data_IF_168635007255
#
_entry.id   IF_168635007255
#
_cell.length_a   1.000
_cell.length_b   1.000
_cell.length_c   1.000
_cell.angle_alpha   90.00
_cell.angle_beta   90.00
_cell.angle_gamma   90.00
#
_symmetry.space_group_name_H-M   'P 1'
#
loop_
_entity.id
_entity.type
_entity.pdbx_description
1 polymer ?
#
# COMPACT_ATOMS: atom_id res chain seq x y z
N UNK A 1 -21.03 -10.44 -23.01
CA UNK A 1 -22.14 -11.07 -22.10
C UNK A 1 -20.77 -10.46 -20.45
N UNK A 2 -21.87 -9.68 -20.21
CA UNK A 2 -21.49 -8.51 -18.89
C UNK A 2 -21.48 -10.06 -17.81
N UNK A 3 -20.17 -10.07 -17.38
CA UNK A 3 -19.99 -10.99 -16.29
C UNK A 3 -20.37 -9.93 -14.69
N UNK A 4 -20.92 -11.15 -14.26
CA UNK A 4 -21.52 -10.47 -12.91
C UNK A 4 -20.21 -9.76 -11.86
N UNK A 5 -20.65 -8.77 -10.92
CA UNK A 5 -19.40 -8.21 -10.35
C UNK A 5 -18.58 -9.12 -9.47
N UNK A 6 -19.13 -10.66 -8.88
CA UNK A 6 -18.93 -11.63 -8.03
C UNK A 6 -17.79 -12.90 -9.08
N UNK A 7 -18.36 -12.49 -10.04
CA UNK A 7 -17.71 -13.49 -11.43
C UNK A 7 -16.81 -12.35 -11.76
N UNK A 8 -16.56 -11.37 -11.72
CA UNK A 8 -15.27 -10.73 -12.03
C UNK A 8 -14.19 -10.70 -11.15
N UNK A 9 -14.66 -10.39 -9.49
CA UNK A 9 -13.58 -10.52 -8.30
C UNK A 9 -13.22 -11.84 -8.19
N UNK A 10 -14.31 -13.00 -8.48
CA UNK A 10 -13.46 -14.45 -8.20
C UNK A 10 -12.58 -14.22 -9.47
N UNK A 11 -12.46 -14.15 -10.67
CA UNK A 11 -11.91 -14.30 -11.90
C UNK A 11 -10.79 -13.31 -11.77
N UNK A 12 -10.76 -12.13 -10.66
CA UNK A 12 -9.55 -11.70 -10.39
C UNK A 12 -8.47 -12.15 -9.31
N UNK A 13 -9.38 -12.52 -8.98
CA UNK A 13 -8.38 -13.43 -7.35
C UNK A 13 -8.54 -14.60 -7.77
N UNK A 14 -8.48 -15.42 -8.84
CA UNK A 14 -8.23 -16.94 -9.00
C UNK A 14 -7.16 -16.79 -10.60
N UNK A 15 -7.03 -15.95 -10.69
CA UNK A 15 -6.26 -15.56 -11.76
C UNK A 15 -4.73 -16.17 -11.34
N UNK A 16 -4.25 -17.58 -12.30
CA UNK A 16 -3.11 -18.10 -11.72
C UNK A 16 -1.41 -16.86 -12.06
N UNK A 17 -1.47 -16.53 -11.18
CA UNK A 17 -0.14 -15.26 -11.00
C UNK A 17 1.00 -15.85 -11.74
N UNK A 18 0.93 -15.71 -13.45
CA UNK A 18 2.41 -15.47 -14.38
C UNK A 18 2.70 -14.76 -14.95
N UNK A 19 1.20 -13.18 -14.38
CA UNK A 19 1.49 -12.29 -15.44
C UNK A 19 0.11 -11.64 -14.40
N UNK A 20 0.10 -11.51 -13.50
CA UNK A 20 -0.30 -9.75 -12.62
C UNK A 20 0.44 -8.71 -12.44
N UNK A 21 -0.03 -7.31 -12.98
CA UNK A 21 0.45 -6.35 -13.25
C UNK A 21 0.60 -6.07 -11.07
N UNK A 22 0.37 -6.40 -10.00
CA UNK A 22 -0.13 -6.19 -9.09
C UNK A 22 0.69 -7.32 -8.23
N UNK A 23 1.22 -6.86 -8.00
CA UNK A 23 2.97 -7.76 -7.23
C UNK A 23 2.26 -7.61 -5.54
N UNK A 24 2.19 -8.80 -5.49
CA UNK A 24 1.36 -8.81 -3.63
C UNK A 24 2.62 -9.27 -2.80
N UNK A 25 3.18 -8.47 -1.72
CA UNK A 25 4.27 -9.20 -1.08
C UNK A 25 3.51 -9.94 0.01
N UNK A 26 4.25 -11.29 0.59
CA UNK A 26 3.82 -11.56 1.81
C UNK A 26 4.30 -11.57 2.54
N UNK A 27 3.62 -10.58 3.62
CA UNK A 27 3.78 -10.49 4.93
C UNK A 27 3.79 -11.25 5.94
N UNK A 28 5.14 -11.68 6.72
CA UNK A 28 5.27 -12.51 7.95
C UNK A 28 4.37 -12.66 8.79
N UNK A 29 2.84 -13.30 8.46
CA UNK A 29 1.41 -12.99 9.31
C UNK A 29 1.52 -14.67 9.08
N UNK A 30 1.30 -15.16 10.49
CA UNK A 30 0.63 -16.37 11.07
C UNK A 30 -0.84 -16.24 9.99
N UNK A 31 -1.25 -17.58 9.57
CA UNK A 31 -2.60 -18.52 8.83
C UNK A 31 -3.85 -17.93 9.63
N UNK A 32 -4.62 -17.29 9.21
CA UNK A 32 -6.23 -17.33 9.79
C UNK A 32 -6.79 -18.29 10.48
N UNK A 33 -7.67 -18.14 11.55
CA UNK A 33 -8.22 -19.39 12.16
C UNK A 33 -9.45 -19.53 11.06
N UNK A 34 -9.74 -21.03 10.93
CA UNK A 34 -11.35 -21.05 10.25
C UNK A 34 -12.18 -21.83 10.98
N UNK A 35 -13.20 -21.83 11.58
CA UNK A 35 -14.40 -22.55 11.64
C UNK A 35 -15.31 -22.61 10.90
N UNK A 36 -15.72 -23.81 10.43
CA UNK A 36 -16.55 -24.07 9.22
C UNK A 36 -15.63 -23.33 7.96
N UNK A 37 -17.13 -23.06 7.37
CA UNK A 37 -16.66 -22.12 6.74
C UNK A 37 -16.85 -20.19 6.60
N UNK A 38 -16.10 -19.84 7.68
CA UNK A 38 -15.78 -18.63 8.50
C UNK A 38 -14.43 -18.74 8.72
N UNK A 39 -14.08 -17.41 8.28
CA UNK A 39 -12.45 -16.97 8.56
C UNK A 39 -11.94 -16.21 9.31
N UNK A 40 -11.46 -16.65 10.45
CA UNK A 40 -11.38 -15.71 11.96
C UNK A 40 -10.16 -14.68 11.42
N UNK A 41 -9.81 -13.53 11.15
CA UNK A 41 -8.85 -12.92 11.21
C UNK A 41 -8.33 -11.88 12.77
N UNK A 42 -7.28 -12.38 13.16
CA UNK A 42 -6.80 -11.50 14.57
C UNK A 42 -6.59 -10.30 14.18
N UNK A 43 -7.49 -9.11 14.98
CA UNK A 43 -6.97 -7.82 14.57
C UNK A 43 -5.51 -7.24 14.27
N UNK A 44 -4.79 -8.35 15.18
CA UNK A 44 -2.89 -7.83 14.54
C UNK A 44 -2.82 -7.75 13.32
N UNK A 45 -3.26 -8.92 12.82
CA UNK A 45 -3.03 -9.01 10.69
C UNK A 45 -3.35 -7.75 10.22
N UNK A 46 -4.83 -7.41 11.04
CA UNK A 46 -5.59 -6.10 9.94
C UNK A 46 -4.06 -4.99 10.28
N UNK A 47 -4.04 -4.84 11.69
CA UNK A 47 -3.15 -3.40 12.50
C UNK A 47 -1.57 -3.60 11.45
N UNK A 48 -0.85 -4.58 11.17
CA UNK A 48 0.11 -5.24 10.75
C UNK A 48 0.10 -4.74 9.43
N UNK A 49 -0.91 -5.27 8.45
CA UNK A 49 -1.24 -5.11 7.18
C UNK A 49 -1.37 -3.58 6.95
N UNK A 50 -2.20 -2.74 7.76
CA UNK A 50 -2.08 -1.21 7.57
C UNK A 50 -0.96 -0.94 7.89
N UNK A 51 -0.14 -1.50 8.97
CA UNK A 51 1.33 -0.70 9.17
C UNK A 51 2.01 -0.46 7.81
N UNK A 52 2.10 -1.76 7.37
CA UNK A 52 2.87 -2.57 6.38
C UNK A 52 2.69 -1.62 5.15
N UNK A 53 1.40 -1.70 4.46
CA UNK A 53 0.72 -0.75 3.74
C UNK A 53 1.47 0.61 3.59
N UNK A 54 1.05 1.18 4.63
CA UNK A 54 1.14 3.05 4.84
C UNK A 54 2.90 3.32 4.94
N UNK A 55 3.78 1.90 5.42
CA UNK A 55 5.06 2.63 5.69
C UNK A 55 5.62 1.92 3.84
N UNK A 56 5.34 0.99 3.38
CA UNK A 56 5.41 1.06 1.80
C UNK A 56 5.38 1.64 0.69
N UNK A 57 4.23 2.50 0.69
CA UNK A 57 3.61 3.69 -0.10
C UNK A 57 4.39 5.10 0.20
N UNK A 58 5.02 5.15 1.34
CA UNK A 58 5.37 5.97 2.12
C UNK A 58 7.05 6.34 1.84
N UNK A 59 7.40 5.37 1.40
CA UNK A 59 9.09 4.70 1.64
C UNK A 59 9.69 4.65 0.04
N UNK A 60 8.55 3.53 -0.91
CA UNK A 60 8.58 3.28 -2.09
C UNK A 60 8.16 3.92 -3.52
N UNK A 61 8.80 3.99 -4.25
CA UNK A 61 7.60 3.66 -5.28
C UNK A 61 7.35 2.69 -6.02
N UNK A 62 6.73 2.49 -7.18
CA UNK A 62 5.94 0.98 -7.59
C UNK A 62 6.94 1.22 -8.78
N UNK A 63 6.73 -0.11 -8.73
CA UNK A 63 8.20 -0.86 -9.80
C UNK A 63 8.20 -0.52 -11.33
N UNK A 64 6.97 -0.32 -12.06
CA UNK A 64 6.55 0.36 -13.01
C UNK A 64 6.76 1.75 -12.81
N UNK A 65 6.55 2.34 -12.03
CA UNK A 65 6.76 3.87 -12.13
C UNK A 65 8.17 4.01 -12.65
N UNK A 66 8.93 2.84 -11.42
CA UNK A 66 10.75 3.41 -11.50
C UNK A 66 11.30 3.04 -12.71
N UNK A 67 10.43 1.51 -13.26
CA UNK A 67 10.87 1.24 -15.02
C UNK A 67 10.83 2.43 -16.00
N UNK A 68 9.21 3.07 -15.85
CA UNK A 68 9.28 3.84 -16.87
C UNK A 68 9.77 5.39 -16.89
N UNK A 69 10.48 5.74 -15.49
CA UNK A 69 11.28 6.85 -15.33
C UNK A 69 12.77 6.39 -15.70
N UNK A 70 13.26 4.94 -15.99
CA UNK A 70 14.14 4.24 -15.74
C UNK A 70 14.22 4.82 -18.01
N UNK A 71 13.73 4.12 -18.35
CA UNK A 71 12.95 4.04 -19.68
C UNK A 71 13.23 5.50 -20.41
N UNK A 72 12.67 6.77 -19.39
CA UNK A 72 12.58 7.78 -20.19
C UNK A 72 13.76 8.64 -20.43
N UNK A 73 14.85 8.54 -19.06
CA UNK A 73 15.81 8.82 -18.64
C UNK A 73 17.10 8.67 -19.74
N UNK A 74 16.60 7.22 -20.56
CA UNK A 74 17.85 6.70 -21.52
C UNK A 74 17.12 7.30 -23.04
N UNK A 75 16.61 8.47 -23.37
CA UNK A 75 16.18 8.94 -24.79
C UNK A 75 17.30 9.90 -24.82
N UNK A 76 18.06 9.69 -26.03
CA UNK A 76 19.09 10.37 -26.65
C UNK A 76 18.98 11.86 -26.35
N UNK A 77 17.46 12.13 -26.79
CA UNK A 77 16.97 13.84 -27.18
C UNK A 77 16.26 14.19 -26.13
N UNK A 78 16.62 14.16 -25.02
CA UNK A 78 16.18 14.80 -23.54
C UNK A 78 17.20 16.02 -23.95
N UNK A 79 16.27 17.00 -22.80
CA UNK A 79 17.02 17.77 -22.64
C UNK A 79 17.93 18.11 -21.28
N UNK A 80 18.98 18.89 -21.28
CA UNK A 80 19.36 19.04 -19.97
C UNK A 80 18.86 19.18 -18.33
N UNK A 81 17.77 19.45 -18.60
CA UNK A 81 16.41 19.44 -17.42
C UNK A 81 15.86 18.57 -17.39
N UNK A 82 15.54 18.00 -18.26
CA UNK A 82 14.64 16.43 -18.26
C UNK A 82 15.43 15.43 -17.48
N UNK A 83 16.62 15.17 -17.99
CA UNK A 83 17.70 14.68 -17.58
C UNK A 83 18.16 14.83 -15.92
N UNK A 84 18.27 16.48 -15.42
CA UNK A 84 18.28 16.34 -14.27
C UNK A 84 16.97 16.03 -13.60
N UNK A 85 16.31 16.34 -13.45
CA UNK A 85 14.72 15.88 -12.95
C UNK A 85 14.75 14.67 -12.59
N UNK A 86 14.92 13.59 -13.83
CA UNK A 86 14.77 12.13 -13.76
C UNK A 86 16.09 11.79 -12.97
N UNK A 87 16.93 12.25 -12.69
CA UNK A 87 18.50 12.28 -11.43
C UNK A 87 17.83 12.55 -10.12
N UNK A 88 17.07 13.80 -10.08
CA UNK A 88 16.41 14.03 -8.97
C UNK A 88 15.40 12.79 -8.02
N UNK A 89 14.33 12.39 -8.96
CA UNK A 89 13.44 11.22 -8.70
C UNK A 89 13.87 10.29 -8.53
N UNK A 90 15.29 9.49 -8.98
CA UNK A 90 15.67 8.24 -8.82
C UNK A 90 16.63 8.54 -7.46
N UNK A 91 17.17 9.47 -7.18
CA UNK A 91 18.50 9.56 -5.55
C UNK A 91 17.38 10.35 -4.77
N UNK A 92 16.13 10.69 -4.80
CA UNK A 92 15.44 11.13 -3.73
C UNK A 92 14.48 9.63 -3.64
N UNK A 93 14.36 8.43 -4.56
CA UNK A 93 13.69 7.50 -4.22
C UNK A 93 14.95 6.68 -3.68
N UNK A 94 15.85 6.37 -3.83
CA UNK A 94 17.14 5.76 -2.87
C UNK A 94 17.20 5.84 -1.86
N UNK A 95 17.51 7.47 -1.33
CA UNK A 95 17.27 7.40 -0.20
C UNK A 95 15.96 7.73 0.69
N UNK A 96 14.73 7.65 -0.01
CA UNK A 96 13.77 7.20 0.64
C UNK A 96 13.59 5.76 0.75
N UNK A 97 13.76 5.19 0.48
CA UNK A 97 13.83 3.31 0.24
C UNK A 97 15.10 2.88 2.05
N UNK A 98 15.74 3.82 2.35
CA UNK A 98 16.65 3.86 3.73
C UNK A 98 15.31 3.61 4.94
N UNK A 99 13.96 4.29 4.40
CA UNK A 99 13.07 4.46 5.58
C UNK A 99 12.84 5.31 6.75
N UNK A 100 13.97 6.28 6.50
CA UNK A 100 14.49 7.62 7.13
C UNK A 100 13.51 8.68 6.71
N UNK A 101 13.78 8.99 5.35
CA UNK A 101 12.99 9.91 5.26
C UNK A 101 11.66 9.94 3.98
N UNK A 102 10.37 10.06 4.21
CA UNK A 102 9.74 9.78 3.10
C UNK A 102 10.21 10.53 1.90
N UNK A 103 9.52 9.56 0.84
CA UNK A 103 9.46 9.93 -0.48
C UNK A 103 9.03 11.55 -0.69
N UNK A 104 7.88 12.43 0.30
CA UNK A 104 7.61 13.65 -0.21
C UNK A 104 7.54 14.14 1.47
N UNK A 105 7.95 15.66 1.41
CA UNK A 105 7.64 16.46 2.86
C UNK A 105 6.08 16.23 2.83
N UNK A 106 5.22 16.17 1.82
CA UNK A 106 3.86 16.21 1.71
C UNK A 106 3.20 14.73 2.24
N UNK A 107 3.84 14.03 3.06
CA UNK A 107 2.91 12.20 3.44
C UNK A 107 1.72 12.32 3.30
N UNK A 108 1.26 12.92 2.68
CA UNK A 108 -0.84 12.92 2.73
C UNK A 108 -1.61 12.63 3.44
N UNK A 109 -2.95 12.08 2.79
CA UNK A 109 -4.31 11.92 3.87
C UNK A 109 -4.42 10.51 3.66
N UNK A 110 -4.35 9.74 4.93
CA UNK A 110 -4.23 8.33 4.56
C UNK A 110 -6.05 8.05 4.11
N UNK A 111 -5.61 7.00 3.47
CA UNK A 111 -7.00 6.51 2.28
C UNK A 111 -7.07 5.21 2.50
N UNK A 112 -8.19 4.72 3.12
CA UNK A 112 -8.42 3.01 2.87
C UNK A 112 -9.88 2.84 2.55
N UNK A 113 -9.02 1.87 1.55
CA UNK A 113 -9.93 1.03 0.82
C UNK A 113 -10.51 -0.57 1.25
N UNK A 114 -11.54 -1.09 1.49
CA UNK A 114 -11.80 -2.30 2.18
C UNK A 114 -13.16 -3.00 1.15
N UNK A 115 -12.42 -4.53 1.29
CA UNK A 115 -14.00 -4.88 0.96
C UNK A 115 -13.49 -6.19 2.07
N UNK A 116 -14.56 -6.51 3.00
CA UNK A 116 -14.37 -7.70 3.80
C UNK A 116 -15.62 -8.61 3.30
N UNK A 117 -15.45 -10.02 2.92
CA UNK A 117 -16.49 -10.83 2.48
C UNK A 117 -17.48 -11.17 3.81
N UNK A 118 -18.55 -11.70 3.27
CA UNK A 118 -19.56 -12.31 4.30
C UNK A 118 -18.78 -13.15 5.29
N UNK A 119 -17.98 -13.81 4.91
CA UNK A 119 -17.79 -15.19 5.88
C UNK A 119 -16.19 -14.81 6.36
N UNK A 120 -15.95 -13.78 6.47
CA UNK A 120 -14.96 -13.41 7.41
C UNK A 120 -14.99 -12.30 8.39
N UNK A 121 -14.89 -12.82 9.88
CA UNK A 121 -14.49 -12.30 11.22
C UNK A 121 -13.43 -11.59 11.21
N UNK A 122 -13.25 -10.20 11.98
CA UNK A 122 -12.29 -9.98 12.56
C UNK A 122 -12.52 -10.31 14.31
N UNK A 123 -11.33 -11.00 15.13
CA UNK A 123 -11.51 -11.42 16.31
C UNK A 123 -11.44 -10.40 17.38
N UNK A 124 -12.29 -9.22 17.13
CA UNK A 124 -12.26 -8.23 18.38
C UNK A 124 -14.04 -7.35 18.00
N UNK A 125 -13.96 -6.91 19.61
CA UNK A 125 -15.21 -6.04 19.14
C UNK A 125 -14.86 -4.84 18.57
N UNK A 126 -13.50 -3.72 18.54
CA UNK A 126 -13.28 -3.14 17.47
C UNK A 126 -14.12 -2.73 16.62
N UNK A 127 -14.12 -1.96 15.80
CA UNK A 127 -15.11 -1.73 14.25
C UNK A 127 -13.67 -1.65 13.40
N UNK A 128 -13.70 -2.07 12.19
CA UNK A 128 -12.11 -2.40 11.38
C UNK A 128 -12.12 -0.84 10.77
N UNK A 129 -12.95 0.22 11.11
CA UNK A 129 -12.57 1.62 11.06
C UNK A 129 -11.69 1.65 11.93
N UNK A 130 -11.74 1.86 13.34
CA UNK A 130 -11.03 2.03 14.62
C UNK A 130 -9.70 1.04 14.73
N UNK A 131 -9.58 -0.32 13.75
CA UNK A 131 -8.02 -1.01 13.99
C UNK A 131 -7.51 0.29 12.93
N UNK A 132 -8.06 0.35 11.54
CA UNK A 132 -7.43 0.67 10.60
C UNK A 132 -6.81 2.02 11.04
N UNK A 133 -7.86 2.90 11.57
CA UNK A 133 -7.02 4.40 12.11
C UNK A 133 -5.80 4.37 12.87
N UNK A 134 -6.41 3.68 13.90
CA UNK A 134 -5.10 3.50 14.79
C UNK A 134 -3.94 3.04 14.29
N UNK A 135 -3.89 2.01 13.59
CA UNK A 135 -2.77 1.78 12.90
C UNK A 135 -1.90 2.70 11.81
N UNK A 136 -2.74 3.52 11.25
CA UNK A 136 -2.14 4.58 10.79
C UNK A 136 -1.50 5.58 11.57
N UNK A 137 -2.10 5.63 12.48
CA UNK A 137 -1.71 6.87 13.69
C UNK A 137 -0.45 6.20 14.43
N UNK A 138 -0.43 4.98 14.48
CA UNK A 138 1.08 4.11 14.66
C UNK A 138 2.03 4.54 13.83
N UNK A 139 1.74 4.30 12.25
CA UNK A 139 3.36 4.63 11.30
C UNK A 139 3.44 6.33 11.24
N UNK A 140 2.08 7.34 11.35
CA UNK A 140 2.73 8.54 11.45
C UNK A 140 3.68 9.04 13.17
N UNK A 141 3.29 8.48 14.30
CA UNK A 141 3.69 8.65 15.41
C UNK A 141 5.24 8.00 14.98
N UNK A 142 5.50 6.79 14.80
CA UNK A 142 6.84 5.97 14.95
C UNK A 142 7.83 6.79 13.55
N UNK A 143 7.48 7.58 12.34
CA UNK A 143 8.34 8.26 11.57
C UNK A 143 8.48 9.45 11.64
N UNK A 144 9.33 9.88 10.36
CA UNK A 144 9.25 11.00 10.43
C UNK A 144 8.08 11.59 8.82
N UNK A 145 7.38 11.72 9.30
CA UNK A 145 5.55 11.99 8.75
C UNK A 145 5.19 13.65 9.61
N UNK A 146 4.49 13.47 8.41
CA UNK A 146 3.68 15.15 8.38
C UNK A 146 2.56 15.21 9.24
N UNK A 147 1.79 16.02 10.32
CA UNK A 147 0.52 15.72 10.29
C UNK A 147 -0.52 16.24 9.62
N UNK A 148 -0.54 16.26 8.51
CA UNK A 148 -1.21 17.22 7.64
C UNK A 148 -2.37 17.53 7.59
N UNK A 149 -3.46 16.79 8.39
CA UNK A 149 -5.00 17.14 8.50
C UNK A 149 -5.71 18.35 9.71
N UNK A 150 -6.35 19.08 9.00
CA UNK A 150 -6.70 19.89 9.90
C UNK A 150 -8.18 19.92 9.83
N UNK A 151 -8.85 20.22 11.61
CA UNK A 151 -9.71 20.04 11.30
C UNK A 151 -10.53 21.06 11.79
N UNK A 152 -11.63 21.43 11.60
CA UNK A 152 -12.70 22.66 11.80
C UNK A 152 -12.75 22.56 13.59
N UNK A 153 -12.42 23.97 14.01
CA UNK A 153 -12.80 24.14 15.74
C UNK A 153 -14.58 24.24 16.06
#
# INVERSE_FOLDING_TARGET
MLTSFHEACHKALTRRFSKSPILFERLPLSLPNTDGTILHIPKEILEYTIEAGFTAITYNLPENFLHDIYKLSQIKDNSPLENFIFDCIINNSLVSHEGVYPLCQDTGTASVYSWRGNRIITDTEKSDYTIFSEAVAKVWMKARLRNSQLVPT
#
